data_IF_407209647728
#
_entry.id   IF_407209647728
#
_cell.length_a   1.000
_cell.length_b   1.000
_cell.length_c   1.000
_cell.angle_alpha   90.00
_cell.angle_beta   90.00
_cell.angle_gamma   90.00
#
_symmetry.space_group_name_H-M   'P 1'
#
loop_
_entity.id
_entity.type
_entity.pdbx_description
1 polymer ?
#
# COMPACT_ATOMS: atom_id res chain seq x y z
N UNK A 1 -0.01 -6.29 32.66
CA UNK A 1 0.01 -7.40 31.83
C UNK A 1 -0.82 -6.83 30.73
N UNK A 2 -2.00 -6.96 30.76
CA UNK A 2 -3.03 -6.68 29.95
C UNK A 2 -2.67 -5.47 28.92
N UNK A 3 -1.60 -4.30 29.44
CA UNK A 3 -1.24 -3.14 28.86
C UNK A 3 -0.03 -4.14 27.50
N UNK A 4 0.67 -4.93 27.95
CA UNK A 4 1.52 -5.48 27.21
C UNK A 4 1.03 -6.49 25.96
N UNK A 5 -0.20 -7.34 26.33
CA UNK A 5 -0.74 -8.26 25.26
C UNK A 5 -1.34 -7.28 24.17
N UNK A 6 -2.19 -5.90 24.55
CA UNK A 6 -2.71 -5.07 23.74
C UNK A 6 -1.97 -4.05 23.11
N UNK A 7 -0.65 -4.03 23.88
CA UNK A 7 0.71 -3.80 22.84
C UNK A 7 0.90 -4.42 21.55
N UNK A 8 1.46 -5.89 21.94
CA UNK A 8 1.58 -5.98 20.97
C UNK A 8 0.92 -6.80 19.92
N UNK A 9 -0.83 -6.55 20.10
CA UNK A 9 -1.68 -6.75 19.22
C UNK A 9 -1.33 -5.88 18.08
N UNK A 10 -1.31 -4.43 18.75
CA UNK A 10 -1.10 -3.17 17.83
C UNK A 10 -0.16 -3.19 17.33
N UNK A 11 0.59 -3.67 17.53
CA UNK A 11 2.45 -4.22 17.16
C UNK A 11 2.12 -5.00 15.47
N UNK A 12 1.54 -6.05 16.12
CA UNK A 12 1.27 -6.98 14.79
C UNK A 12 0.17 -6.21 13.87
N UNK A 13 -0.56 -5.57 14.34
CA UNK A 13 -1.76 -5.11 12.92
C UNK A 13 -0.86 -4.17 12.33
N UNK A 14 -0.02 -2.98 13.13
CA UNK A 14 1.01 -1.91 12.48
C UNK A 14 2.01 -2.80 11.18
N UNK A 15 2.79 -3.69 11.71
CA UNK A 15 3.74 -4.86 10.91
C UNK A 15 2.72 -5.12 9.94
N UNK A 16 1.45 -6.13 9.96
CA UNK A 16 0.97 -6.51 8.94
C UNK A 16 1.06 -5.06 7.93
N UNK A 17 0.19 -4.29 8.11
CA UNK A 17 0.03 -3.05 7.65
C UNK A 17 1.27 -2.33 6.60
N UNK A 18 2.38 -2.26 7.28
CA UNK A 18 3.63 -1.98 6.78
C UNK A 18 3.88 -2.98 5.66
N UNK A 19 3.99 -3.96 6.16
CA UNK A 19 3.98 -4.91 5.12
C UNK A 19 3.38 -4.76 3.58
N UNK A 20 2.28 -4.55 3.55
CA UNK A 20 1.21 -4.79 2.73
C UNK A 20 1.73 -3.40 1.95
N UNK A 21 2.24 -2.28 2.38
CA UNK A 21 2.08 -0.81 1.67
C UNK A 21 3.74 -0.93 1.23
N UNK A 22 4.18 -1.81 1.95
CA UNK A 22 5.76 -2.16 1.28
C UNK A 22 5.80 -2.77 -0.48
N UNK A 23 4.72 -3.79 -0.17
CA UNK A 23 4.40 -4.64 -0.96
C UNK A 23 4.05 -3.71 -2.07
N UNK A 24 2.75 -3.22 -2.19
CA UNK A 24 2.07 -1.98 -2.86
C UNK A 24 2.95 -1.25 -3.52
N UNK A 25 3.85 -0.82 -3.20
CA UNK A 25 4.61 0.31 -3.18
C UNK A 25 6.02 0.09 -4.78
N UNK A 26 6.18 -1.65 -4.47
CA UNK A 26 7.13 -2.27 -4.67
C UNK A 26 6.51 -2.59 -6.02
N UNK A 27 5.31 -2.60 -6.14
CA UNK A 27 4.70 -3.09 -7.24
C UNK A 27 4.41 -2.22 -7.94
N UNK A 28 4.19 -0.94 -7.68
CA UNK A 28 4.10 0.15 -8.20
C UNK A 28 5.65 0.72 -8.77
N UNK A 29 6.60 0.59 -8.38
CA UNK A 29 8.27 0.94 -8.92
C UNK A 29 8.13 -0.08 -10.04
N UNK A 30 8.07 -1.38 -10.26
CA UNK A 30 7.87 -2.44 -11.06
C UNK A 30 7.13 -2.00 -12.13
N UNK A 31 6.12 -1.61 -11.92
CA UNK A 31 5.14 -1.35 -13.12
C UNK A 31 5.34 -0.23 -13.90
N UNK A 32 6.27 0.78 -12.56
CA UNK A 32 6.96 2.18 -13.91
C UNK A 32 8.11 1.49 -14.43
N UNK A 33 8.91 0.58 -14.33
CA UNK A 33 9.73 0.01 -14.99
C UNK A 33 9.39 -0.83 -16.27
N UNK A 34 8.14 -1.14 -16.55
CA UNK A 34 8.08 -2.09 -17.37
C UNK A 34 6.77 -0.90 -17.85
N UNK A 35 6.96 0.18 -17.70
CA UNK A 35 5.70 1.00 -18.75
C UNK A 35 4.54 0.87 -18.73
N UNK A 36 4.21 0.29 -17.60
CA UNK A 36 2.52 -0.25 -17.09
C UNK A 36 1.69 1.82 -16.27
N UNK A 37 0.56 1.71 -17.33
CA UNK A 37 -0.37 2.76 -16.77
C UNK A 37 -0.44 2.36 -14.87
N UNK A 38 -0.23 3.36 -14.34
CA UNK A 38 -0.79 3.60 -12.78
C UNK A 38 -1.68 4.30 -12.53
N UNK A 39 -2.60 3.76 -12.18
CA UNK A 39 -3.96 3.78 -11.77
C UNK A 39 -4.75 3.73 -10.32
N UNK A 40 -5.28 3.86 -9.79
CA UNK A 40 -5.89 2.58 -8.81
C UNK A 40 -6.10 1.43 -9.12
N UNK A 41 -6.96 1.63 -10.06
CA UNK A 41 -7.27 0.14 -10.84
C UNK A 41 -6.13 -0.86 -10.87
N UNK A 42 -5.04 -0.43 -11.83
CA UNK A 42 -4.12 -0.56 -11.83
C UNK A 42 -3.00 -1.60 -10.92
N UNK A 43 -2.60 -0.75 -10.22
CA UNK A 43 -1.85 -1.14 -8.91
C UNK A 43 -2.40 -2.20 -8.04
N UNK A 44 -4.05 -2.25 -8.05
CA UNK A 44 -5.17 -2.70 -6.90
C UNK A 44 -4.41 -4.28 -8.04
N UNK A 45 -5.19 -4.32 -9.26
CA UNK A 45 -5.04 -5.45 -9.97
C UNK A 45 -3.46 -6.47 -9.99
N UNK A 46 -2.48 -5.36 -10.00
CA UNK A 46 -1.13 -5.91 -10.15
C UNK A 46 -0.85 -6.02 -8.64
N UNK A 47 -0.78 -5.40 -7.53
CA UNK A 47 -0.67 -5.74 -6.27
C UNK A 47 -1.41 -6.63 -5.42
N UNK A 48 -2.53 -7.41 -6.50
CA UNK A 48 -3.68 -7.70 -5.45
C UNK A 48 -4.40 -7.20 -4.49
N UNK A 49 -4.39 -6.21 -4.30
CA UNK A 49 -4.60 -5.28 -2.96
C UNK A 49 -6.02 -4.79 -3.56
N UNK A 50 -6.89 -4.33 -2.45
CA UNK A 50 -8.20 -3.67 -2.68
C UNK A 50 -7.95 -2.50 -2.64
N UNK A 51 -8.77 -1.41 -3.88
CA UNK A 51 -8.87 -0.60 -4.05
C UNK A 51 -9.06 0.69 -2.55
N UNK A 52 -10.28 0.19 -1.73
CA UNK A 52 -10.27 0.43 -0.63
C UNK A 52 -9.08 1.10 0.20
N UNK A 53 -8.35 -0.37 0.15
CA UNK A 53 -7.03 0.06 0.91
C UNK A 53 -6.08 0.76 0.16
N UNK A 54 -5.95 1.00 -0.95
CA UNK A 54 -4.75 1.95 -1.51
C UNK A 54 -5.74 3.63 -1.28
N UNK A 55 -6.86 3.87 -1.58
CA UNK A 55 -7.50 5.06 -1.46
C UNK A 55 -7.07 5.71 0.23
N UNK A 56 -7.61 4.65 1.23
CA UNK A 56 -7.23 4.53 2.97
C UNK A 56 -5.58 5.05 2.97
N UNK A 57 -5.02 4.44 2.61
CA UNK A 57 -3.55 4.58 2.58
C UNK A 57 -3.26 5.93 2.09
N UNK A 58 -2.84 6.70 2.84
CA UNK A 58 -1.81 8.09 2.51
C UNK A 58 -1.12 8.06 2.06
N UNK A 59 -0.16 7.02 1.93
CA UNK A 59 1.36 6.79 1.38
C UNK A 59 1.02 6.34 -0.09
N UNK A 60 0.54 5.76 -0.17
CA UNK A 60 0.28 5.00 -1.74
C UNK A 60 -0.45 5.35 -2.15
N UNK A 61 -1.91 6.32 -1.32
CA UNK A 61 -2.77 7.41 -2.29
C UNK A 61 -1.79 8.82 -2.84
N UNK A 62 -0.85 8.64 -2.12
CA UNK A 62 0.01 10.18 -2.51
C UNK A 62 0.89 9.95 -3.63
N UNK A 63 1.51 8.91 -3.42
CA UNK A 63 2.46 8.01 -4.56
C UNK A 63 1.80 7.76 -6.14
N UNK A 64 0.41 7.54 -5.91
CA UNK A 64 -0.56 7.13 -7.21
C UNK A 64 -0.80 8.51 -7.90
N UNK A 65 -1.38 9.55 -7.18
CA UNK A 65 -1.76 10.55 -7.59
C UNK A 65 -0.50 11.36 -8.21
N UNK A 66 0.76 11.43 -6.94
CA UNK A 66 1.83 12.30 -8.19
C UNK A 66 2.07 11.44 -9.29
N UNK A 67 2.20 10.67 -9.85
CA UNK A 67 2.37 9.52 -10.86
C UNK A 67 1.54 10.59 -11.71
N UNK A 68 0.03 9.64 -11.49
CA UNK A 68 -0.69 10.29 -12.56
C UNK A 68 -1.05 11.95 -13.03
N UNK A 69 -0.31 13.18 -11.57
CA UNK A 69 -0.51 13.93 -11.88
C UNK A 69 1.17 14.72 -12.91
N UNK A 70 1.75 13.99 -13.47
CA UNK A 70 2.34 14.05 -14.55
C UNK A 70 1.99 13.11 -16.00
#
# INVERSE_FOLDING_TARGET
MRSENYSAMVEYAKQKTLRREKEVIKTIEQMKQDNVTINFSTVAQYSKALKSFLYRNRKISGVIRAIRGF
#
